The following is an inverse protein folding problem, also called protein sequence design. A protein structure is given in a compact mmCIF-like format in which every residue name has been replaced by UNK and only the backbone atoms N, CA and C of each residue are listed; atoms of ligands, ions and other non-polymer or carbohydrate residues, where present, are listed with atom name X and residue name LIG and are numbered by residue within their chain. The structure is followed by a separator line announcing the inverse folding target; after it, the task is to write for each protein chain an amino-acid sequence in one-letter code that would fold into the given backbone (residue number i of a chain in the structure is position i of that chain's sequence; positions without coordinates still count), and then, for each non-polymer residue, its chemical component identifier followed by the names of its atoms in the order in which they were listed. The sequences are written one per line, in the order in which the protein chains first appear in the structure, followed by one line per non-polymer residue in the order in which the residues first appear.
data_IF_231878039815
#
_entry.id   IF_231878039815
#
_cell.length_a   1.000
_cell.length_b   1.000
_cell.length_c   1.000
_cell.angle_alpha   90.00
_cell.angle_beta   90.00
_cell.angle_gamma   90.00
#
_symmetry.space_group_name_H-M   'P 1'
#
loop_
_entity.id
_entity.type
_entity.pdbx_description
1 polymer ?
#
# COMPACT_ATOMS: atom_id res chain seq x y z
N UNK A 1 -31.49 -1.10 6.50
CA UNK A 1 -31.79 0.06 7.87
C UNK A 1 -30.61 0.43 8.25
N UNK A 2 -30.03 -0.28 9.46
CA UNK A 2 -28.23 0.26 10.02
C UNK A 2 -27.55 0.51 9.11
N UNK A 3 -27.04 -0.08 7.89
CA UNK A 3 -25.90 0.63 6.78
C UNK A 3 -26.34 1.97 6.45
N UNK A 4 -27.40 2.44 6.13
CA UNK A 4 -28.14 3.62 5.90
C UNK A 4 -27.90 4.74 6.91
N UNK A 5 -27.75 4.41 7.93
CA UNK A 5 -27.56 5.17 9.45
C UNK A 5 -25.93 5.30 9.45
N UNK A 6 -25.40 4.28 8.89
CA UNK A 6 -24.01 4.73 9.42
C UNK A 6 -23.06 5.13 7.61
N UNK A 7 -23.93 5.29 6.76
CA UNK A 7 -23.77 5.84 5.68
C UNK A 7 -24.05 7.36 5.66
N UNK A 8 -25.12 7.99 6.34
CA UNK A 8 -25.53 9.31 6.31
C UNK A 8 -24.78 9.57 8.16
N UNK A 9 -24.11 9.25 9.01
CA UNK A 9 -23.59 9.66 10.07
C UNK A 9 -22.61 10.81 9.77
N UNK A 10 -22.63 11.85 10.29
CA UNK A 10 -21.17 12.49 10.27
C UNK A 10 -20.19 12.12 10.87
N UNK A 11 -18.78 12.07 10.41
CA UNK A 11 -17.74 11.78 11.07
C UNK A 11 -17.51 12.27 12.18
N UNK A 12 -17.09 11.40 13.47
CA UNK A 12 -16.62 11.60 14.41
C UNK A 12 -15.50 10.77 15.31
N UNK A 13 -15.51 11.19 16.63
CA UNK A 13 -14.30 10.47 17.09
C UNK A 13 -14.06 8.83 16.87
N UNK A 14 -15.03 8.16 17.01
CA UNK A 14 -15.52 6.75 16.68
C UNK A 14 -14.19 6.09 15.15
N UNK A 15 -15.06 7.21 13.99
CA UNK A 15 -14.09 6.86 12.97
C UNK A 15 -12.59 7.18 13.01
N UNK A 16 -12.24 8.50 13.52
CA UNK A 16 -10.62 9.06 13.87
C UNK A 16 -9.84 8.08 14.43
N UNK A 17 -10.65 7.63 15.39
CA UNK A 17 -10.05 6.25 16.73
C UNK A 17 -9.94 5.11 15.15
N UNK A 18 -11.21 4.71 14.77
CA UNK A 18 -11.07 3.33 14.42
C UNK A 18 -9.95 3.58 13.01
N UNK A 19 -9.72 4.68 12.18
CA UNK A 19 -8.71 5.45 11.41
C UNK A 19 -7.42 4.87 11.85
N UNK A 20 -7.22 5.83 12.95
CA UNK A 20 -5.65 5.59 13.67
C UNK A 20 -5.45 4.67 14.09
N UNK A 21 -6.06 3.75 14.75
CA UNK A 21 -5.90 1.79 14.80
C UNK A 21 -5.60 1.12 13.81
N UNK A 22 -6.09 1.37 12.46
CA UNK A 22 -6.11 1.00 11.30
C UNK A 22 -4.63 1.18 10.82
N UNK A 23 -4.50 2.79 11.30
CA UNK A 23 -3.26 3.18 10.00
C UNK A 23 -2.18 2.70 10.80
N UNK A 24 -2.14 2.41 11.93
CA UNK A 24 -0.92 2.19 13.04
C UNK A 24 -0.69 1.10 12.39
N UNK A 25 -1.31 0.08 11.86
CA UNK A 25 -1.37 -1.30 11.40
C UNK A 25 -0.54 -1.20 10.22
N UNK A 26 -1.09 -0.32 9.28
CA UNK A 26 -0.83 -0.44 7.82
C UNK A 26 1.02 0.70 7.97
N UNK A 27 0.96 1.22 9.16
CA UNK A 27 1.97 1.99 9.10
C UNK A 27 3.98 0.57 9.20
N UNK A 28 3.09 -0.28 10.35
CA UNK A 28 3.82 -1.43 10.67
C UNK A 28 4.16 -1.92 9.32
N UNK A 29 3.22 -2.19 8.89
CA UNK A 29 3.45 -2.91 7.57
C UNK A 29 4.20 -2.18 6.48
N UNK A 30 4.18 -1.32 6.44
CA UNK A 30 5.34 -0.27 5.59
C UNK A 30 6.60 -0.35 6.08
N UNK A 31 6.50 -0.30 7.72
CA UNK A 31 7.99 -0.17 8.41
C UNK A 31 8.53 -1.57 7.77
N UNK A 32 8.01 -2.93 8.29
CA UNK A 32 8.54 -4.03 7.66
C UNK A 32 9.12 -4.14 6.20
N UNK A 33 8.42 -3.70 5.48
CA UNK A 33 8.32 -3.68 4.20
C UNK A 33 9.20 -2.65 3.68
N UNK A 34 9.65 -1.57 4.57
CA UNK A 34 10.87 -0.81 4.22
C UNK A 34 11.87 -0.94 4.95
N UNK A 35 12.28 -1.96 6.00
CA UNK A 35 13.49 -2.24 6.64
C UNK A 35 14.15 -3.14 5.79
N UNK A 36 13.75 -3.72 4.89
CA UNK A 36 14.28 -5.03 3.86
C UNK A 36 15.05 -4.48 3.54
N UNK A 37 14.73 -3.07 2.70
CA UNK A 37 15.92 -2.39 1.53
C UNK A 37 16.70 -1.88 2.58
N UNK A 38 16.82 -1.38 3.79
CA UNK A 38 17.74 -0.99 4.41
C UNK A 38 19.11 -1.97 4.49
N UNK A 39 18.17 -3.09 5.38
CA UNK A 39 19.48 -4.27 5.19
C UNK A 39 20.02 -5.08 3.98
N UNK A 40 19.15 -4.50 3.17
CA UNK A 40 20.01 -5.42 1.66
C UNK A 40 21.39 -5.70 1.47
N UNK A 41 22.06 -3.89 1.83
CA UNK A 41 23.32 -3.89 1.55
C UNK A 41 24.46 -4.18 2.30
N UNK A 42 23.86 -4.14 3.40
CA UNK A 42 24.05 -5.09 4.80
C UNK A 42 24.51 -7.07 4.26
N UNK A 43 23.21 -7.08 4.17
CA UNK A 43 22.92 -8.94 3.79
C UNK A 43 23.95 -9.29 2.61
N UNK A 44 24.28 -8.18 1.80
CA UNK A 44 24.93 -8.69 0.51
C UNK A 44 26.69 -8.59 1.08
N UNK A 45 26.73 -7.69 2.16
CA UNK A 45 28.58 -7.58 2.75
C UNK A 45 28.74 -8.98 3.61
N UNK A 46 27.64 -9.09 3.89
CA UNK A 46 27.77 -9.93 5.25
C UNK A 46 27.68 -11.43 4.90
N UNK A 47 26.75 -12.04 3.63
CA UNK A 47 26.60 -13.67 3.09
C UNK A 47 26.92 -13.62 1.84
N UNK A 48 27.77 -12.30 0.75
CA UNK A 48 28.75 -12.37 0.19
C UNK A 48 27.16 -13.02 -1.37
N UNK A 49 25.81 -12.20 -1.16
CA UNK A 49 24.96 -12.58 -1.82
C UNK A 49 25.22 -11.58 -3.14
N UNK A 50 24.96 -12.17 -4.12
CA UNK A 50 24.59 -12.04 -5.83
C UNK A 50 23.53 -10.77 -5.76
N UNK A 51 23.13 -9.32 -6.74
CA UNK A 51 22.77 -8.80 -6.65
C UNK A 51 21.00 -9.96 -6.79
N UNK A 52 21.04 -10.63 -8.00
CA UNK A 52 20.09 -11.79 -7.80
C UNK A 52 19.29 -12.30 -6.45
N UNK A 53 20.21 -12.89 -5.79
CA UNK A 53 19.89 -13.22 -4.47
C UNK A 53 19.10 -12.29 -3.51
N UNK A 54 19.54 -10.98 -3.63
CA UNK A 54 19.18 -10.14 -2.81
C UNK A 54 17.59 -9.39 -3.50
N UNK A 55 17.70 -9.51 -4.41
CA UNK A 55 16.22 -9.25 -5.32
C UNK A 55 15.15 -9.94 -5.22
N UNK A 56 15.44 -11.78 -5.08
CA UNK A 56 14.59 -12.27 -4.86
C UNK A 56 13.94 -12.74 -3.63
N UNK A 57 14.82 -12.15 -2.49
CA UNK A 57 14.67 -11.48 -1.08
C UNK A 57 13.39 -10.87 -1.09
N UNK A 58 13.31 -9.30 -1.91
CA UNK A 58 12.39 -8.26 -2.44
C UNK A 58 10.79 -9.25 -3.05
N UNK A 59 11.40 -9.52 -4.07
CA UNK A 59 10.43 -10.45 -4.88
C UNK A 59 9.45 -11.36 -4.51
N UNK A 60 10.00 -11.80 -3.53
CA UNK A 60 9.19 -13.35 -2.90
C UNK A 60 8.56 -12.64 -1.38
N UNK A 61 8.69 -11.57 -1.04
CA UNK A 61 8.40 -10.69 0.29
C UNK A 61 6.55 -10.52 -0.61
N UNK A 62 7.14 -9.57 -2.16
CA UNK A 62 6.05 -9.21 -2.65
C UNK A 62 5.27 -10.50 -3.43
N UNK A 63 5.86 -11.28 -3.53
CA UNK A 63 4.93 -12.77 -4.30
C UNK A 63 3.86 -12.93 -2.94
N UNK A 64 4.27 -13.11 -1.58
CA UNK A 64 3.70 -13.39 0.04
C UNK A 64 2.69 -12.10 -0.45
N UNK A 65 3.17 -11.04 -0.77
CA UNK A 65 1.74 -10.23 -0.28
C UNK A 65 0.64 -10.18 -1.08
N UNK A 66 0.97 -10.99 -2.54
CA UNK A 66 0.16 -10.74 -3.51
C UNK A 66 -0.60 -11.99 -3.14
N UNK A 67 -0.04 -13.11 -3.02
CA UNK A 67 -0.68 -14.63 -2.38
C UNK A 67 -1.65 -14.28 -1.24
N UNK A 68 -1.08 -13.83 -0.27
CA UNK A 68 -1.86 -13.12 1.36
C UNK A 68 -2.82 -12.02 1.04
N UNK A 69 -3.17 -11.70 -0.05
CA UNK A 69 -4.26 -10.37 -0.07
C UNK A 69 -5.48 -11.13 -0.90
N UNK A 70 -5.11 -12.29 -1.94
CA UNK A 70 -6.44 -12.46 -1.97
C UNK A 70 -6.69 -14.01 -1.43
N UNK A 71 -5.71 -15.02 -0.39
CA UNK A 71 -6.41 -15.65 0.88
C UNK A 71 -6.82 -14.66 1.97
N UNK A 72 -6.37 -13.96 2.39
CA UNK A 72 -7.13 -13.08 3.33
C UNK A 72 -8.46 -12.31 2.82
N UNK A 73 -8.36 -12.42 1.67
CA UNK A 73 -9.81 -11.64 1.27
C UNK A 73 -10.66 -12.73 1.22
N UNK A 74 -10.54 -13.61 0.77
CA UNK A 74 -11.38 -14.66 0.59
C UNK A 74 -11.74 -15.33 2.09
N UNK A 75 -10.56 -15.57 3.29
CA UNK A 75 -11.21 -16.32 4.05
C UNK A 75 -11.97 -14.93 5.02
N UNK A 76 -11.52 -13.72 4.87
CA UNK A 76 -12.47 -12.72 5.60
C UNK A 76 -14.28 -12.50 5.65
N UNK A 77 -14.31 -13.48 4.66
CA UNK A 77 -15.86 -13.28 3.85
C UNK A 77 -16.34 -14.61 5.13
N UNK A 78 -15.78 -15.64 5.39
CA UNK A 78 -15.57 -16.45 5.92
C UNK A 78 -15.75 -16.67 7.67
N UNK A 79 -14.76 -15.96 8.23
CA UNK A 79 -13.66 -16.18 9.42
C UNK A 79 -14.36 -15.08 10.26
N UNK A 80 -14.21 -13.72 9.21
CA UNK A 80 -14.69 -12.50 10.07
C UNK A 80 -13.32 -11.33 9.71
N UNK A 81 -13.46 -10.42 9.48
CA UNK A 81 -12.21 -8.78 9.78
C UNK A 81 -11.51 -8.78 10.47
N UNK A 82 -12.20 -8.55 11.53
CA UNK A 82 -11.19 -8.40 12.68
C UNK A 82 -10.10 -9.63 13.19
N UNK A 83 -10.80 -11.23 12.82
CA UNK A 83 -9.86 -12.30 13.16
C UNK A 83 -8.70 -12.25 12.19
N UNK A 84 -9.37 -11.72 11.01
CA UNK A 84 -7.71 -12.31 9.73
C UNK A 84 -6.89 -10.93 9.66
N UNK A 85 -7.34 -9.86 10.17
CA UNK A 85 -6.37 -8.68 9.89
C UNK A 85 -5.37 -9.21 11.61
N UNK A 86 -6.00 -9.50 12.61
CA UNK A 86 -5.05 -10.13 13.69
C UNK A 86 -4.34 -11.41 13.32
N UNK A 87 -4.57 -12.55 12.57
CA UNK A 87 -3.99 -13.70 12.19
C UNK A 87 -2.90 -12.92 11.32
N UNK A 88 -3.00 -12.35 10.37
CA UNK A 88 -1.86 -11.73 9.17
C UNK A 88 -0.74 -11.22 10.17
N UNK A 89 -1.41 -9.88 10.98
CA UNK A 89 -0.63 -9.17 12.01
C UNK A 89 0.61 -10.24 12.55
N UNK A 90 -0.47 -11.19 13.52
CA UNK A 90 0.43 -12.26 14.31
C UNK A 90 1.20 -13.42 13.22
N UNK A 91 1.12 -13.67 12.11
CA UNK A 91 1.93 -14.36 11.21
C UNK A 91 2.83 -13.40 10.69
N UNK A 92 2.93 -12.34 10.77
CA UNK A 92 4.44 -11.42 9.60
C UNK A 92 5.05 -11.22 10.99
N UNK A 93 3.96 -10.64 12.16
CA UNK A 93 5.06 -10.27 13.31
C UNK A 93 5.87 -11.55 13.54
N UNK A 94 5.72 -12.59 13.64
CA UNK A 94 5.93 -13.80 14.17
C UNK A 94 7.35 -14.04 13.31
N UNK A 95 7.06 -14.09 11.83
CA UNK A 95 7.85 -14.22 10.53
C UNK A 95 8.97 -13.26 10.62
N UNK A 96 8.77 -11.97 10.93
CA UNK A 96 9.82 -11.25 11.08
C UNK A 96 10.67 -11.23 12.15
N UNK A 97 10.21 -11.65 13.45
CA UNK A 97 11.32 -11.93 14.27
C UNK A 97 11.82 -13.61 14.00
N UNK A 98 11.55 -14.15 13.22
CA UNK A 98 12.33 -15.45 12.61
C UNK A 98 13.28 -14.83 11.62
N UNK A 99 12.98 -14.17 11.36
CA UNK A 99 13.93 -13.57 10.13
C UNK A 99 15.14 -12.64 10.90
N UNK A 100 14.88 -12.02 11.92
CA UNK A 100 15.60 -11.28 12.61
C UNK A 100 16.99 -12.65 13.03
N UNK A 101 16.37 -13.75 13.65
CA UNK A 101 17.03 -14.84 13.88
C UNK A 101 17.94 -15.88 12.82
N UNK A 102 17.83 -15.07 11.52
CA UNK A 102 18.09 -16.04 10.39
C UNK A 102 19.40 -16.28 10.02
N UNK A 103 19.97 -17.83 10.42
CA UNK A 103 21.23 -18.12 9.99
C UNK A 103 21.88 -18.12 8.76
N UNK A 104 20.90 -18.19 7.98
CA UNK A 104 21.62 -17.63 6.26
C UNK A 104 20.49 -17.67 5.33
N UNK A 105 20.44 -17.71 4.30
CA UNK A 105 19.71 -16.46 2.93
C UNK A 105 18.44 -17.76 3.09
N UNK A 106 18.63 -19.02 2.76
CA UNK A 106 17.46 -19.32 2.16
C UNK A 106 16.66 -20.06 3.49
N UNK A 107 16.82 -19.25 4.45
CA UNK A 107 15.70 -19.39 5.97
C UNK A 107 15.41 -18.19 5.92
N UNK A 108 15.77 -17.03 5.47
CA UNK A 108 15.75 -15.88 5.29
C UNK A 108 14.34 -15.66 4.27
N UNK A 109 14.62 -16.33 3.17
CA UNK A 109 13.73 -16.53 1.89
C UNK A 109 12.42 -16.69 2.23
N UNK A 110 12.60 -17.88 2.89
CA UNK A 110 11.10 -18.21 3.45
C UNK A 110 10.82 -17.86 4.79
N UNK A 111 11.59 -16.92 5.53
CA UNK A 111 10.53 -15.85 6.21
C UNK A 111 10.36 -15.24 5.40
N UNK A 112 10.27 -14.31 4.55
CA UNK A 112 10.07 -13.25 3.75
C UNK A 112 8.76 -13.39 2.89
N UNK A 113 9.03 -14.75 2.48
CA UNK A 113 7.42 -15.50 2.36
C UNK A 113 6.16 -15.30 3.20
N UNK A 114 6.87 -15.78 4.05
CA UNK A 114 5.70 -15.98 5.40
C UNK A 114 5.43 -14.02 5.59
N UNK A 115 6.37 -13.65 5.96
CA UNK A 115 6.11 -12.25 6.07
C UNK A 115 5.14 -11.84 5.57
N UNK A 116 5.17 -11.57 4.06
CA UNK A 116 4.65 -11.04 2.51
C UNK A 116 3.23 -11.47 2.60
N UNK A 117 2.69 -13.11 3.41
CA UNK A 117 1.27 -13.73 3.16
C UNK A 117 0.59 -12.78 4.45
N UNK A 118 1.19 -12.48 5.60
CA UNK A 118 0.87 -11.53 6.56
C UNK A 118 0.88 -9.85 6.32
N UNK A 119 1.22 -9.75 5.46
CA UNK A 119 1.30 -8.28 5.19
C UNK A 119 0.03 -8.05 4.37
N UNK A 120 0.11 -8.95 3.29
CA UNK A 120 -0.50 -8.49 1.73
C UNK A 120 -1.62 -9.13 2.26
N UNK A 121 -2.39 -9.69 3.28
CA UNK A 121 -4.18 -9.54 4.27
C UNK A 121 -4.41 -8.54 4.24
N UNK A 122 -3.41 -7.74 5.10
CA UNK A 122 -4.28 -6.83 5.93
C UNK A 122 -4.51 -5.41 5.55
N UNK A 123 -4.01 -4.96 4.40
CA UNK A 123 -4.58 -3.69 3.92
C UNK A 123 -6.01 -3.78 3.54
N UNK A 124 -6.39 -4.89 2.28
CA UNK A 124 -7.71 -5.03 1.74
C UNK A 124 -8.56 -5.33 2.78
N UNK A 125 -8.30 -5.82 3.35
CA UNK A 125 -9.24 -6.16 5.19
C UNK A 125 -9.69 -4.97 5.33
N UNK A 126 -8.41 -4.62 6.29
CA UNK A 126 -8.81 -2.95 6.62
C UNK A 126 -9.32 -1.88 6.30
N UNK A 127 -9.04 -1.75 4.59
CA UNK A 127 -10.06 -0.95 4.15
C UNK A 127 -11.11 -1.02 3.91
N UNK A 128 -11.43 -2.35 3.72
CA UNK A 128 -12.72 -2.99 3.69
C UNK A 128 -13.31 -2.25 4.79
N UNK A 129 -12.62 -2.87 6.29
CA UNK A 129 -13.36 -2.42 7.48
C UNK A 129 -13.92 -0.78 7.42
N UNK A 130 -12.69 -0.28 7.12
CA UNK A 130 -12.98 1.32 7.28
C UNK A 130 -14.08 1.70 6.22
N UNK A 131 -14.03 1.85 4.96
CA UNK A 131 -15.07 2.03 4.46
C UNK A 131 -16.39 1.48 4.61
N UNK A 132 -16.55 0.30 5.44
CA UNK A 132 -18.00 -0.03 5.54
C UNK A 132 -18.31 0.73 6.70
N UNK A 133 -17.75 1.48 8.04
CA UNK A 133 -18.12 2.25 8.71
C UNK A 133 -17.84 3.35 8.63
N UNK A 134 -16.91 4.26 7.24
CA UNK A 134 -17.17 5.05 6.90
C UNK A 134 -18.58 5.93 6.63
N UNK A 135 -18.59 6.70 6.86
CA UNK A 135 -20.02 7.99 6.23
C UNK A 135 -19.32 8.03 4.55
N UNK A 136 -20.63 7.67 3.86
CA UNK A 136 -20.60 7.85 2.43
C UNK A 136 -19.80 9.10 1.79
N UNK A 137 -20.12 10.27 2.36
CA UNK A 137 -19.39 11.19 1.92
C UNK A 137 -17.94 11.73 2.02
N UNK A 138 -17.53 10.80 3.30
CA UNK A 138 -15.74 11.24 3.53
C UNK A 138 -15.45 9.94 3.07
N UNK A 139 -15.69 8.71 3.24
CA UNK A 139 -15.27 6.85 2.82
C UNK A 139 -13.94 7.57 1.92
N UNK A 140 -13.94 8.33 1.05
CA UNK A 140 -12.61 8.02 -0.11
C UNK A 140 -11.70 9.12 1.22
N UNK A 141 -11.99 10.09 1.67
CA UNK A 141 -11.21 10.74 2.34
C UNK A 141 -10.70 10.24 3.60
N UNK A 142 -11.14 9.14 4.06
CA UNK A 142 -10.85 8.19 5.53
C UNK A 142 -9.64 6.97 4.70
N UNK A 143 -9.68 6.68 3.29
CA UNK A 143 -9.06 6.01 2.60
C UNK A 143 -7.85 6.50 1.87
N UNK A 144 -7.88 7.40 2.12
CA UNK A 144 -6.26 8.70 1.53
C UNK A 144 -5.52 8.72 2.96
N UNK A 145 -6.35 9.23 3.65
CA UNK A 145 -6.09 9.14 5.04
C UNK A 145 -5.19 7.90 5.52
N UNK A 146 -5.99 6.63 5.77
CA UNK A 146 -5.21 5.38 5.99
C UNK A 146 -4.25 5.24 5.42
N UNK A 147 -4.07 5.35 3.72
CA UNK A 147 -2.70 5.54 2.89
C UNK A 147 -1.68 6.35 2.87
N UNK A 148 -1.87 7.35 3.87
CA UNK A 148 -0.95 8.39 4.03
C UNK A 148 -0.25 7.88 5.17
N UNK A 149 -0.38 6.82 6.18
CA UNK A 149 -0.20 6.03 7.62
C UNK A 149 1.11 4.97 6.99
N UNK A 150 1.38 4.93 5.63
CA UNK A 150 2.08 4.03 4.20
C UNK A 150 3.94 5.04 4.89
N UNK A 151 3.69 6.50 4.56
CA UNK A 151 4.55 7.19 4.32
C UNK A 151 5.06 7.28 6.16
N UNK A 152 4.57 7.20 6.72
CA UNK A 152 4.93 7.16 8.65
C UNK A 152 5.62 5.52 8.55
N UNK A 153 5.28 4.55 7.69
CA UNK A 153 6.06 3.79 8.49
C UNK A 153 7.56 3.59 7.32
N UNK A 154 7.26 3.45 6.27
CA UNK A 154 8.84 4.38 5.90
C UNK A 154 9.48 5.50 6.27
N UNK A 155 8.92 5.97 7.28
CA UNK A 155 10.15 7.45 7.94
C UNK A 155 10.31 6.04 9.21
N UNK A 156 9.92 5.89 9.81
CA UNK A 156 10.16 4.93 10.98
C UNK A 156 11.20 3.73 10.48
N UNK A 157 11.14 3.06 9.37
CA UNK A 157 12.10 2.06 8.67
C UNK A 157 13.32 3.18 8.53
N UNK A 158 13.32 3.95 7.84
CA UNK A 158 14.47 4.68 8.27
C UNK A 158 14.96 5.21 9.04
N UNK A 159 14.60 5.69 10.00
CA UNK A 159 14.73 6.58 11.72
C UNK A 159 15.64 5.18 12.33
N UNK A 160 14.70 3.58 12.26
CA UNK A 160 15.75 2.25 13.10
C UNK A 160 16.93 1.79 11.65
N UNK A 161 16.69 2.35 10.67
CA UNK A 161 18.08 2.15 9.80
C UNK A 161 18.97 3.62 10.26
N UNK A 162 18.96 4.42 10.63
CA UNK A 162 19.85 5.39 10.49
C UNK A 162 20.01 5.43 11.96
N UNK A 163 19.48 5.10 12.73
CA UNK A 163 19.67 5.16 14.24
C UNK A 163 20.46 4.15 14.85
N UNK A 164 19.73 2.83 14.46
CA UNK A 164 19.57 2.02 15.46
C UNK A 164 20.80 0.26 14.35
N UNK A 165 20.48 0.57 13.28
CA UNK A 165 20.86 -0.47 12.63
C UNK A 165 23.05 -0.08 12.77
N UNK A 166 23.00 0.83 12.07
CA UNK A 166 24.47 1.17 12.40
C UNK A 166 25.04 0.73 13.87
N UNK A 167 24.09 0.90 14.90
CA UNK A 167 25.15 0.36 15.74
C UNK A 167 24.84 -1.01 17.07
N UNK A 168 23.66 -1.04 16.63
CA UNK A 168 23.06 -3.10 16.82
C UNK A 168 22.68 -4.20 15.77
N UNK A 169 23.21 -3.54 14.52
CA UNK A 169 23.13 -4.75 13.14
C UNK A 169 21.75 -4.73 12.95
N UNK A 170 21.72 -5.09 11.55
CA UNK A 170 20.34 -5.98 10.99
C UNK A 170 19.54 -6.42 11.78
N UNK A 171 19.83 -7.33 12.40
CA UNK A 171 19.06 -8.29 13.40
C UNK A 171 18.16 -7.58 14.43
N UNK A 172 18.48 -6.73 14.90
CA UNK A 172 18.08 -5.72 16.00
C UNK A 172 16.71 -4.84 15.22
N UNK A 173 17.17 -4.50 14.02
CA UNK A 173 16.01 -3.52 13.15
C UNK A 173 14.96 -4.39 12.85
N UNK A 174 15.30 -5.65 12.48
CA UNK A 174 14.24 -6.84 12.18
C UNK A 174 13.36 -7.24 13.45
N UNK A 175 14.17 -7.32 14.68
CA UNK A 175 13.35 -7.62 15.81
C UNK A 175 12.24 -6.61 15.83
N UNK A 176 12.75 -5.20 15.63
CA UNK A 176 11.86 -4.47 15.90
C UNK A 176 10.69 -4.18 15.11
N UNK A 177 10.75 -4.91 13.82
CA UNK A 177 9.97 -5.17 12.51
C UNK A 177 8.56 -6.31 13.25
N UNK A 178 8.97 -6.80 14.56
CA UNK A 178 8.38 -7.97 15.03
C UNK A 178 7.47 -6.77 15.84
N UNK A 179 7.36 -6.09 16.73
CA UNK A 179 6.73 -5.08 17.53
C UNK A 179 5.18 -5.47 17.11
N UNK A 180 4.95 -5.41 15.89
CA UNK A 180 3.43 -5.53 15.51
C UNK A 180 2.91 -6.71 16.14
N UNK A 181 3.54 -7.84 15.88
CA UNK A 181 2.47 -9.02 16.81
C UNK A 181 1.94 -8.63 18.26
N UNK A 182 2.75 -7.73 19.05
CA UNK A 182 2.02 -6.81 20.19
C UNK A 182 0.72 -5.99 19.81
N UNK A 183 0.92 -5.61 18.47
CA UNK A 183 -0.19 -4.30 18.50
C UNK A 183 -1.29 -5.24 18.08
N UNK A 184 -1.50 -6.76 17.79
CA UNK A 184 -2.93 -7.25 17.88
C UNK A 184 -3.68 -7.23 18.63
N UNK A 185 -2.97 -7.28 20.08
CA UNK A 185 -3.86 -7.11 21.51
C UNK A 185 -4.75 -5.71 21.02
N UNK A 186 -4.02 -4.80 20.73
CA UNK A 186 -4.83 -3.66 20.42
C UNK A 186 -6.35 -3.58 19.66
N UNK A 187 -5.85 -4.14 18.47
CA UNK A 187 -6.66 -4.42 17.14
C UNK A 187 -7.78 -5.59 17.80
N UNK A 188 -7.98 -6.94 18.63
CA UNK A 188 -8.83 -7.51 19.78
C UNK A 188 -9.36 -7.00 19.99
N UNK A 189 -9.01 -5.91 21.11
CA UNK A 189 -9.71 -5.01 21.80
C UNK A 189 -10.77 -3.90 21.56
N UNK A 190 -10.34 -3.27 20.31
CA UNK A 190 -10.68 -1.82 20.17
C UNK A 190 -11.27 -1.82 18.59
N UNK A 191 -10.77 -3.10 17.76
CA UNK A 191 -11.84 -2.94 16.80
C UNK A 191 -12.91 -3.37 16.22
N UNK A 192 -14.24 -2.88 15.96
CA UNK A 192 -15.51 -3.78 15.68
C UNK A 192 -15.45 -4.59 14.83
N UNK A 193 -16.17 -5.73 14.97
CA UNK A 193 -16.27 -6.83 13.34
C UNK A 193 -17.24 -5.98 12.42
N UNK A 194 -16.90 -6.60 11.16
CA UNK A 194 -17.66 -6.21 10.25
C UNK A 194 -19.11 -6.13 10.19
N UNK A 195 -20.21 -5.47 10.14
CA UNK A 195 -21.46 -5.04 10.29
C UNK A 195 -22.13 -6.01 9.03
N UNK A 196 -21.38 -6.24 7.58
CA UNK A 196 -21.89 -6.82 6.68
C UNK A 196 -21.50 -8.91 6.71
N UNK A 197 -20.46 -8.46 7.55
CA UNK A 197 -20.01 -10.07 7.18
C UNK A 197 -21.09 -10.06 8.66
N UNK A 198 -21.61 -10.10 9.55
CA UNK A 198 -22.37 -10.61 11.18
C UNK A 198 -23.93 -10.69 10.11
N UNK A 199 -24.10 -9.41 9.26
CA UNK A 199 -25.43 -9.71 8.71
C UNK A 199 -25.16 -11.03 7.48
N UNK A 200 -24.46 -11.23 6.63
CA UNK A 200 -24.02 -12.50 5.84
C UNK A 200 -23.87 -13.68 6.24
N UNK A 201 -23.58 -13.80 7.68
CA UNK A 201 -23.22 -15.34 8.47
C UNK A 201 -24.26 -15.34 9.32
N UNK A 202 -25.58 -14.60 9.35
CA UNK A 202 -26.95 -14.88 10.04
C UNK A 202 -26.50 -14.15 11.50
N UNK A 203 -25.38 -14.13 11.88
CA UNK A 203 -25.04 -13.78 13.43
C UNK A 203 -25.71 -12.54 14.03
N UNK A 204 -27.30 -12.55 14.24
CA UNK A 204 -27.77 -11.30 14.97
C UNK A 204 -27.01 -11.04 16.45
N UNK A 205 -27.02 -11.92 17.47
CA UNK A 205 -26.62 -11.71 18.81
C UNK A 205 -25.28 -10.56 18.92
N UNK A 206 -24.53 -11.06 17.85
CA UNK A 206 -23.00 -10.83 17.45
C UNK A 206 -23.43 -9.22 16.91
N UNK A 207 -23.64 -9.45 15.99
CA UNK A 207 -24.45 -7.88 15.31
C UNK A 207 -24.82 -6.58 16.15
N UNK A 208 -26.00 -7.56 16.84
CA UNK A 208 -26.66 -6.48 17.94
C UNK A 208 -25.28 -5.95 19.09
N UNK A 209 -24.73 -6.99 19.21
CA UNK A 209 -23.89 -6.52 20.23
C UNK A 209 -22.78 -5.99 19.53
N UNK A 210 -22.40 -5.55 18.49
CA UNK A 210 -21.52 -4.90 17.34
C UNK A 210 -21.80 -3.28 17.79
N UNK A 211 -23.45 -3.16 17.25
CA UNK A 211 -24.56 -2.04 16.85
C UNK A 211 -23.82 -1.50 18.08
N UNK A 212 -24.53 -1.97 19.21
CA UNK A 212 -24.08 -1.38 20.81
C UNK A 212 -22.71 -1.22 20.89
N UNK A 213 -21.89 -1.64 21.14
CA UNK A 213 -20.41 -1.19 20.79
C UNK A 213 -20.65 0.29 19.87
N UNK A 214 -20.74 0.09 18.70
CA UNK A 214 -20.76 1.53 17.73
C UNK A 214 -21.70 2.49 18.15
N UNK A 215 -22.88 2.39 19.02
CA UNK A 215 -23.61 3.45 19.52
C UNK A 215 -23.11 3.99 20.95
N UNK A 216 -22.82 3.25 22.03
CA UNK A 216 -22.13 3.60 22.72
C UNK A 216 -20.59 4.44 22.55
N UNK A 217 -19.79 3.87 21.21
CA UNK A 217 -18.56 4.33 20.55
C UNK A 217 -19.12 6.01 20.19
N UNK A 218 -20.50 6.16 19.10
CA UNK A 218 -20.50 7.40 18.54
C UNK A 218 -21.78 7.93 19.53
N UNK A 219 -21.78 7.75 20.62
CA UNK A 219 -23.30 8.47 20.45
C UNK A 219 -24.73 8.61 20.13
N UNK A 220 -24.48 8.09 18.92
CA UNK A 220 -25.85 8.31 18.54
C UNK A 220 -26.96 6.83 18.67
N UNK A 221 -27.87 7.01 18.52
CA UNK A 221 -28.82 6.10 19.02
C UNK A 221 -28.81 5.30 17.41
N UNK A 222 -28.36 3.61 17.09
CA UNK A 222 -28.02 3.28 16.75
C UNK A 222 -30.21 1.64 16.12
N UNK A 223 -30.62 2.22 14.69
CA UNK A 223 -31.68 0.68 15.03
C UNK A 223 -31.05 -0.58 14.87
N UNK A 224 -31.35 -1.69 15.99
CA UNK A 224 -31.12 -3.07 16.53
C UNK A 224 -31.79 -3.70 15.67
N UNK A 225 -31.25 -5.06 15.06
CA UNK A 225 -31.62 -5.81 13.52
C UNK A 225 -32.25 -6.82 14.06
N UNK A 226 -33.57 -7.14 13.24
CA UNK A 226 -34.30 -7.90 13.75
C UNK A 226 -34.39 -9.63 12.51
N UNK A 227 -34.52 -10.69 13.13
CA UNK A 227 -34.25 -11.87 11.83
C UNK A 227 -34.67 -11.64 10.30
N UNK A 228 -36.01 -10.85 10.71
CA UNK A 228 -36.42 -10.60 9.14
C UNK A 228 -35.51 -9.68 8.59
N UNK A 229 -35.25 -8.57 9.36
CA UNK A 229 -34.25 -7.89 8.58
C UNK A 229 -32.76 -8.46 7.88
N UNK A 230 -32.55 -9.72 8.41
CA UNK A 230 -31.61 -10.35 8.07
C UNK A 230 -31.27 -11.03 6.82
N UNK A 231 -32.56 -11.61 6.61
CA UNK A 231 -33.56 -12.31 5.34
C UNK A 231 -33.37 -11.74 4.44
N UNK A 232 -34.02 -10.15 3.91
CA UNK A 232 -34.16 -9.14 3.65
C UNK A 232 -32.67 -8.62 3.18
N UNK A 233 -32.02 -8.51 3.91
CA UNK A 233 -30.30 -7.33 3.53
C UNK A 233 -29.48 -8.89 2.89
N UNK A 234 -29.98 -9.69 3.09
CA UNK A 234 -28.95 -10.93 2.21
C UNK A 234 -29.60 -11.55 0.55
N UNK A 235 -30.93 -10.81 0.34
CA UNK A 235 -31.27 -11.70 -0.93
C UNK A 235 -31.15 -10.72 -2.08
N UNK A 236 -29.88 -9.86 -1.94
CA UNK A 236 -29.81 -9.03 -3.45
C UNK A 236 -28.24 -9.45 -3.33
N UNK A 237 -27.67 -9.87 -3.70
CA UNK A 237 -26.08 -10.11 -3.92
C UNK A 237 -25.69 -10.46 -5.31
N UNK A 238 -26.05 -9.59 -6.47
CA UNK A 238 -25.07 -9.57 -7.87
C UNK A 238 -24.09 -9.61 -7.82
N UNK A 239 -23.26 -10.11 -7.84
CA UNK A 239 -21.62 -9.63 -8.01
C UNK A 239 -21.59 -9.51 -9.43
N UNK A 240 -20.98 -8.45 -9.96
CA UNK A 240 -20.23 -8.33 -11.17
C UNK A 240 -18.98 -9.01 -11.30
N UNK A 241 -18.88 -9.74 -12.53
CA UNK A 241 -17.85 -10.35 -13.26
C UNK A 241 -16.88 -9.62 -13.28
N UNK A 242 -15.92 -10.31 -14.39
CA UNK A 242 -14.17 -9.60 -14.57
C UNK A 242 -14.46 -9.13 -16.00
N UNK A 243 -15.42 -10.19 -16.58
CA UNK A 243 -16.53 -9.65 -18.04
C UNK A 243 -16.32 -8.03 -17.93
N UNK A 244 -17.47 -7.87 -16.99
CA UNK A 244 -18.14 -6.58 -16.98
C UNK A 244 -16.99 -5.54 -17.45
N UNK A 245 -15.71 -5.55 -16.85
CA UNK A 245 -14.53 -4.47 -16.87
C UNK A 245 -13.88 -4.68 -18.14
N UNK A 246 -14.21 -5.54 -19.00
CA UNK A 246 -13.75 -5.31 -20.75
C UNK A 246 -14.74 -5.57 -21.70
N UNK A 247 -16.00 -5.03 -21.22
CA UNK A 247 -16.95 -4.08 -22.26
C UNK A 247 -16.37 -2.91 -22.73
N UNK A 248 -16.75 -2.95 -23.98
CA UNK A 248 -16.28 -1.68 -25.22
C UNK A 248 -16.28 -0.24 -24.39
N UNK A 249 -17.75 -0.41 -22.89
CA UNK A 249 -17.27 0.98 -22.47
C UNK A 249 -16.54 1.20 -21.36
N UNK A 250 -15.65 0.25 -20.79
CA UNK A 250 -14.72 0.34 -20.16
C UNK A 250 -13.54 -0.11 -19.95
N UNK A 251 -13.60 -0.67 -21.54
CA UNK A 251 -11.93 -1.41 -21.75
C UNK A 251 -10.82 -0.66 -21.66
N UNK A 252 -11.41 0.11 -22.84
CA UNK A 252 -10.00 1.66 -22.55
C UNK A 252 -9.59 2.12 -21.06
N UNK A 253 -10.84 2.59 -20.39
CA UNK A 253 -10.35 2.75 -19.13
C UNK A 253 -9.67 1.90 -17.98
N UNK A 254 -9.75 0.37 -18.17
CA UNK A 254 -9.44 -0.93 -17.42
C UNK A 254 -8.06 -0.79 -18.04
N UNK A 255 -7.61 -0.76 -19.39
CA UNK A 255 -6.69 -1.21 -19.90
C UNK A 255 -5.56 0.13 -19.25
N UNK A 256 -5.99 0.89 -19.65
CA UNK A 256 -5.30 2.62 -18.97
C UNK A 256 -5.07 2.06 -17.43
N UNK A 257 -5.74 1.97 -16.93
CA UNK A 257 -5.36 2.25 -15.38
C UNK A 257 -4.52 0.54 -15.21
N UNK A 258 -4.85 -0.41 -15.62
CA UNK A 258 -4.00 -1.40 -15.76
C UNK A 258 -2.05 -1.31 -16.19
N UNK A 259 -2.54 -0.43 -17.01
CA UNK A 259 -1.07 -0.09 -17.55
C UNK A 259 -0.11 0.99 -16.23
N UNK A 260 -1.20 1.64 -16.17
CA UNK A 260 -0.69 2.69 -14.89
C UNK A 260 -0.15 2.05 -13.87
N UNK A 261 -1.36 1.31 -13.03
CA UNK A 261 -0.60 0.65 -11.84
C UNK A 261 0.45 -0.22 -11.93
N UNK A 262 0.43 -1.06 -13.09
CA UNK A 262 1.71 -1.79 -13.39
C UNK A 262 3.17 -0.86 -13.01
N UNK A 263 3.02 0.02 -14.08
CA UNK A 263 4.12 1.26 -14.16
C UNK A 263 4.38 1.97 -12.29
N UNK A 264 3.53 2.10 -12.12
CA UNK A 264 3.63 3.41 -10.85
C UNK A 264 4.31 2.14 -9.98
N UNK A 265 3.74 0.93 -9.70
CA UNK A 265 4.26 -0.64 -8.69
C UNK A 265 5.64 -0.77 -9.07
N UNK A 266 5.61 -0.83 -10.11
CA UNK A 266 6.72 -1.28 -10.94
C UNK A 266 8.05 -0.57 -11.03
N UNK A 267 8.04 0.99 -10.71
CA UNK A 267 8.95 2.32 -10.42
C UNK A 267 9.22 2.09 -8.88
N UNK A 268 7.79 2.46 -8.50
CA UNK A 268 7.89 2.69 -7.23
C UNK A 268 9.10 1.24 -6.18
N UNK A 269 8.37 0.20 -6.60
CA UNK A 269 9.39 -0.93 -5.43
C UNK A 269 10.63 -0.75 -6.12
N UNK A 270 10.58 -0.84 -7.49
CA UNK A 270 12.03 -0.90 -8.21
C UNK A 270 13.42 0.10 -7.55
N UNK A 271 12.74 1.02 -7.63
CA UNK A 271 13.83 2.58 -7.15
C UNK A 271 13.84 2.40 -5.78
N UNK A 272 12.65 2.06 -4.39
CA UNK A 272 13.04 2.77 -3.31
C UNK A 272 13.32 1.32 -2.47
N UNK A 273 13.08 0.17 -3.33
CA UNK A 273 13.62 -1.26 -2.24
C UNK A 273 14.88 -0.91 -2.70
N UNK A 274 15.68 -0.70 -3.71
CA UNK A 274 17.14 -0.82 -4.24
C UNK A 274 17.82 0.62 -4.03
N UNK A 275 17.25 1.59 -3.41
CA UNK A 275 17.86 2.75 -2.66
C UNK A 275 18.81 2.69 -2.38
N UNK A 276 18.87 2.51 -0.96
CA UNK A 276 19.97 2.45 -0.10
C UNK A 276 21.14 1.44 -1.06
N UNK A 277 20.48 0.38 -1.41
CA UNK A 277 22.20 -0.67 -2.09
C UNK A 277 22.79 0.34 -3.17
N UNK A 278 22.12 0.64 -4.13
CA UNK A 278 22.59 1.88 -4.96
C UNK A 278 23.53 3.20 -4.59
N UNK A 279 22.80 3.71 -3.58
CA UNK A 279 23.86 5.01 -2.75
C UNK A 279 25.25 4.44 -2.66
N UNK A 280 24.82 2.69 -2.01
CA UNK A 280 26.10 2.61 -1.32
C UNK A 280 27.29 1.50 -2.29
N UNK A 281 26.94 1.57 -3.74
CA UNK A 281 27.24 1.17 -4.88
C UNK A 281 28.14 2.11 -5.45
N UNK A 282 27.91 3.48 -5.19
CA UNK A 282 28.42 4.80 -5.61
C UNK A 282 29.33 5.37 -4.52
N UNK A 283 29.66 4.77 -3.69
CA UNK A 283 30.73 4.70 -3.12
C UNK A 283 30.20 5.31 -1.54
N UNK A 284 29.04 6.18 -1.40
CA UNK A 284 28.75 6.45 -0.23
C UNK A 284 28.95 5.52 0.65
N UNK A 285 29.11 5.66 2.26
CA UNK A 285 28.99 5.10 3.50
C UNK A 285 27.47 4.38 3.80
N UNK A 286 27.50 3.21 3.81
CA UNK A 286 25.84 2.64 4.16
C UNK A 286 25.02 3.79 5.17
N UNK A 287 25.99 4.53 6.04
CA UNK A 287 25.22 5.41 7.04
C UNK A 287 24.76 6.41 6.23
N UNK A 288 25.63 7.22 5.66
CA UNK A 288 24.96 8.27 4.73
C UNK A 288 23.90 7.98 3.45
N UNK A 289 24.24 6.43 2.85
CA UNK A 289 23.24 6.02 2.36
C UNK A 289 21.63 5.98 3.31
N UNK A 290 21.68 5.79 4.30
CA UNK A 290 20.36 5.83 5.32
C UNK A 290 20.12 7.17 5.70
N UNK A 291 21.05 7.93 5.90
CA UNK A 291 20.64 9.86 5.74
C UNK A 291 19.66 10.30 4.91
N UNK A 292 20.31 9.90 3.34
CA UNK A 292 19.91 10.35 1.91
C UNK A 292 18.39 10.40 2.19
N UNK A 293 18.16 8.45 2.65
CA UNK A 293 17.01 7.87 2.20
C UNK A 293 15.78 8.60 3.31
N UNK A 294 16.26 8.39 4.71
CA UNK A 294 15.51 8.98 5.44
C UNK A 294 15.01 11.16 5.41
N UNK A 295 16.21 11.57 4.53
CA UNK A 295 15.80 13.42 3.94
C UNK A 295 14.71 13.03 2.32
N UNK A 296 15.05 12.12 1.70
CA UNK A 296 14.22 11.33 0.45
C UNK A 296 12.40 10.99 1.53
N UNK A 297 12.18 10.28 2.16
CA UNK A 297 11.20 9.96 2.70
C UNK A 297 10.57 10.79 3.58
N UNK A 298 11.23 11.65 3.98
CA UNK A 298 10.30 13.91 4.90
C UNK A 298 10.33 13.96 3.49
N UNK A 299 10.28 13.96 2.17
CA UNK A 299 10.08 14.97 1.09
C UNK A 299 8.56 14.21 0.66
N UNK A 300 7.84 12.91 1.37
CA UNK A 300 6.89 12.03 0.42
C UNK A 300 6.15 12.84 1.17
N UNK A 301 5.88 13.98 2.51
CA UNK A 301 4.49 14.14 2.74
C UNK A 301 4.08 15.36 2.52
N UNK A 302 5.00 16.26 2.16
CA UNK A 302 4.66 17.88 1.15
C UNK A 302 4.19 17.02 -0.02
N UNK A 303 4.42 15.92 -0.96
CA UNK A 303 4.41 15.55 -2.07
C UNK A 303 2.93 14.98 -2.20
N UNK A 304 2.47 14.20 -0.71
CA UNK A 304 0.67 13.82 -0.65
C UNK A 304 0.13 15.33 -0.83
N UNK A 305 0.34 16.09 0.01
CA UNK A 305 -0.22 17.38 0.36
C UNK A 305 -0.35 18.24 -0.38
N UNK A 306 0.88 18.46 -1.78
CA UNK A 306 0.34 19.07 -2.99
C UNK A 306 -0.46 18.19 -3.81
N UNK A 307 -0.36 17.35 -3.79
CA UNK A 307 -1.00 16.38 -4.67
C UNK A 307 -2.42 16.45 -4.31
N UNK A 308 -2.79 16.61 -3.05
CA UNK A 308 -4.27 16.32 -2.54
C UNK A 308 -5.03 17.84 -3.02
N UNK A 309 -4.09 18.90 -3.06
CA UNK A 309 -4.46 20.20 -3.39
C UNK A 309 -5.05 20.30 -4.85
N UNK A 310 -3.94 19.91 -5.94
CA UNK A 310 -4.04 20.21 -7.09
C UNK A 310 -4.68 18.97 -7.64
N UNK A 311 -5.02 17.97 -7.18
CA UNK A 311 -6.37 16.97 -7.69
C UNK A 311 -7.38 18.22 -7.82
N UNK A 312 -7.78 19.28 -6.75
CA UNK A 312 -8.98 19.50 -6.89
C UNK A 312 -8.94 20.90 -7.41
N UNK A 313 -8.05 21.40 -7.67
CA UNK A 313 -7.61 22.71 -8.42
C UNK A 313 -7.32 22.09 -10.01
N UNK A 314 -6.53 21.33 -10.74
CA UNK A 314 -6.50 20.90 -11.80
C UNK A 314 -7.05 19.77 -12.52
N UNK A 315 -7.38 18.73 -11.50
CA UNK A 315 -7.74 17.49 -11.57
C UNK A 315 -6.84 16.05 -11.77
N UNK A 316 -7.43 15.12 -11.54
CA UNK A 316 -7.28 14.24 -11.46
C UNK A 316 -6.06 13.44 -12.55
N UNK A 317 -6.61 13.49 -13.73
CA UNK A 317 -5.87 13.29 -14.71
C UNK A 317 -4.56 14.10 -15.13
N UNK A 318 -4.59 15.62 -15.17
CA UNK A 318 -3.33 15.79 -15.55
C UNK A 318 -2.50 16.18 -14.40
N UNK A 319 -3.10 16.06 -12.81
CA UNK A 319 -2.22 16.03 -11.41
C UNK A 319 -1.59 15.29 -11.97
N UNK A 320 -1.99 13.48 -12.03
CA UNK A 320 -1.24 12.04 -12.08
C UNK A 320 -0.02 11.98 -13.09
N UNK A 321 -0.46 12.85 -14.40
CA UNK A 321 0.22 13.10 -15.63
C UNK A 321 1.58 13.86 -15.44
N UNK A 322 1.18 15.05 -14.71
CA UNK A 322 3.13 15.59 -14.21
C UNK A 322 3.42 15.44 -12.93
N UNK A 323 2.37 14.43 -12.09
CA UNK A 323 3.40 14.06 -11.20
C UNK A 323 4.01 12.84 -11.62
N UNK A 324 4.04 12.08 -12.30
CA UNK A 324 4.36 11.24 -13.33
C UNK A 324 5.52 11.64 -13.94
N UNK A 325 5.35 12.51 -14.52
CA UNK A 325 6.05 12.86 -15.68
C UNK A 325 7.66 13.56 -15.14
N UNK A 326 7.06 14.18 -13.87
CA UNK A 326 8.45 14.93 -13.06
C UNK A 326 8.92 13.52 -12.22
N UNK A 327 8.31 12.35 -11.74
CA UNK A 327 9.29 11.70 -10.94
C UNK A 327 10.06 10.74 -12.04
N UNK A 328 9.22 11.01 -13.71
CA UNK A 328 10.62 10.26 -14.79
C UNK A 328 11.84 11.33 -14.48
N UNK A 329 11.43 12.96 -14.98
CA UNK A 329 12.30 13.27 -14.64
C UNK A 329 13.66 13.64 -13.73
N UNK A 330 13.18 12.91 -12.89
CA UNK A 330 13.97 12.97 -11.43
C UNK A 330 14.51 11.96 -11.26
N UNK A 331 13.85 10.48 -12.03
CA UNK A 331 14.94 9.52 -12.12
C UNK A 331 15.84 9.85 -13.05
N UNK A 332 15.74 10.12 -13.96
CA UNK A 332 16.84 10.65 -14.77
C UNK A 332 17.99 11.26 -14.46
N UNK A 333 18.01 12.61 -14.24
CA UNK A 333 18.94 13.35 -13.42
C UNK A 333 19.14 12.34 -11.54
N UNK A 334 18.44 11.60 -11.11
CA UNK A 334 19.25 10.94 -10.29
C UNK A 334 20.23 9.59 -10.89
N UNK A 335 19.65 9.07 -11.67
CA UNK A 335 20.66 8.13 -12.14
C UNK A 335 22.36 8.52 -13.34
N UNK A 336 21.87 9.72 -13.73
CA UNK A 336 23.03 10.84 -13.92
C UNK A 336 23.48 11.71 -12.94
N UNK A 337 23.76 11.43 -11.61
CA UNK A 337 24.20 12.39 -10.55
C UNK A 337 25.38 12.50 -10.86
N UNK A 338 26.33 13.68 -11.40
CA UNK A 338 27.67 13.49 -10.86
C UNK A 338 28.13 14.36 -9.89
N UNK A 339 27.11 14.52 -8.43
CA UNK A 339 27.81 15.32 -7.83
C UNK A 339 26.70 14.84 -6.26
N UNK A 340 26.88 14.82 -5.63
CA UNK A 340 26.38 14.34 -4.48
C UNK A 340 24.88 15.49 -3.76
N UNK A 341 24.92 16.87 -4.80
CA UNK A 341 23.79 17.85 -3.93
C UNK A 341 22.70 17.43 -5.45
N UNK A 342 23.13 16.82 -6.58
CA UNK A 342 22.08 16.34 -7.86
C UNK A 342 21.61 14.76 -7.30
N UNK A 343 21.96 14.30 -7.01
CA UNK A 343 21.91 12.91 -6.05
C UNK A 343 20.28 13.35 -4.95
N UNK A 344 20.92 13.74 -3.89
CA UNK A 344 19.93 14.53 -3.16
C UNK A 344 19.11 15.34 -3.54
N UNK A 345 19.01 15.99 -4.32
CA UNK A 345 18.14 17.13 -5.05
C UNK A 345 16.96 16.34 -6.25
N UNK A 346 17.86 15.64 -6.64
CA UNK A 346 17.22 14.64 -7.34
C UNK A 346 15.94 13.50 -7.09
N UNK A 347 16.64 13.16 -5.87
CA UNK A 347 16.11 12.00 -5.06
C UNK A 347 14.75 12.39 -4.39
N UNK A 348 15.33 13.60 -3.71
CA UNK A 348 13.97 14.54 -2.94
C UNK A 348 12.85 14.42 -4.12
N UNK A 349 12.99 15.29 -4.89
CA UNK A 349 12.36 15.60 -6.27
C UNK A 349 11.61 14.03 -6.55
N UNK A 350 12.37 12.98 -6.94
CA UNK A 350 11.81 11.81 -7.23
C UNK A 350 10.67 11.45 -5.74
N UNK A 351 11.40 11.40 -4.57
CA UNK A 351 10.09 10.80 -3.45
C UNK A 351 8.93 11.78 -3.18
N UNK A 352 8.73 13.13 -3.66
CA UNK A 352 7.90 14.16 -4.05
C UNK A 352 6.98 13.78 -4.51
N UNK A 353 7.49 13.65 -5.69
CA UNK A 353 6.39 13.40 -6.66
C UNK A 353 6.11 12.06 -7.06
N UNK A 354 6.69 10.90 -6.72
CA UNK A 354 6.23 9.66 -6.93
C UNK A 354 5.18 9.03 -5.44
N UNK A 355 5.26 9.75 -4.68
CA UNK A 355 4.64 9.23 -3.71
C UNK A 355 3.33 10.27 -3.96
N UNK A 356 3.36 11.63 -4.52
CA UNK A 356 2.30 12.48 -4.58
C UNK A 356 1.05 11.65 -6.01
N UNK A 357 2.09 11.06 -6.80
CA UNK A 357 1.40 9.98 -7.52
C UNK A 357 0.36 9.31 -7.07
N UNK A 358 1.22 8.60 -5.77
CA UNK A 358 0.04 7.50 -5.43
C UNK A 358 -1.10 7.91 -4.95
N UNK A 359 -1.09 9.35 -4.41
CA UNK A 359 -2.43 9.61 -4.02
C UNK A 359 -3.15 9.68 -5.18
N UNK A 360 -2.67 10.03 -6.23
CA UNK A 360 -3.70 10.36 -7.32
C UNK A 360 -4.28 9.32 -7.47
N UNK A 361 -3.12 8.41 -7.94
CA UNK A 361 -3.76 7.18 -8.56
C UNK A 361 -5.08 6.18 -7.39
N UNK A 362 -4.66 6.26 -6.35
CA UNK A 362 -5.71 5.93 -5.24
C UNK A 362 -7.62 6.51 -5.52
N UNK A 363 -7.13 7.56 -5.64
CA UNK A 363 -8.41 8.48 -5.72
C UNK A 363 -8.92 8.53 -7.33
N UNK A 364 -7.98 8.77 -8.54
CA UNK A 364 -9.03 8.45 -9.47
C UNK A 364 -8.83 7.08 -9.81
N UNK A 365 -8.75 5.77 -9.41
CA UNK A 365 -8.91 4.43 -9.71
C UNK A 365 -10.34 4.20 -9.50
N UNK A 366 -11.10 4.84 -8.25
CA UNK A 366 -12.40 4.25 -8.01
C UNK A 366 -13.28 5.51 -8.91
N UNK A 367 -13.15 6.57 -9.20
CA UNK A 367 -13.82 7.46 -9.49
C UNK A 367 -14.03 7.31 -11.42
N UNK A 368 -13.35 6.36 -12.03
CA UNK A 368 -12.84 5.90 -13.52
C UNK A 368 -14.26 5.09 -13.41
N UNK A 369 -15.10 4.31 -12.93
CA UNK A 369 -15.73 3.05 -12.64
C UNK A 369 -17.23 3.81 -11.60
N UNK A 370 -18.59 2.99 -12.50
CA UNK A 370 -19.16 3.67 -11.65
C UNK A 370 -19.53 1.93 -10.34
N UNK A 371 -20.53 2.68 -9.40
CA UNK A 371 -20.31 2.26 -7.93
C UNK A 371 -20.60 0.39 -8.14
N UNK A 372 -21.41 0.18 -9.37
CA UNK A 372 -21.38 -1.82 -8.84
C UNK A 372 -20.56 -1.96 -9.12
N UNK A 373 -19.31 -1.63 -10.15
CA UNK A 373 -18.15 -2.57 -10.36
C UNK A 373 -16.69 -1.98 -10.30
N UNK A 374 -17.17 -0.36 -9.08
CA UNK A 374 -15.90 0.09 -8.85
C UNK A 374 -15.17 -0.53 -7.85
N UNK A 375 -15.38 -1.90 -7.14
CA UNK A 375 -14.52 -2.52 -6.00
C UNK A 375 -13.75 -3.68 -6.54
N UNK A 376 -14.79 -3.77 -8.04
CA UNK A 376 -14.00 -5.04 -8.98
C UNK A 376 -12.63 -4.42 -9.77
N UNK A 377 -13.07 -3.27 -10.07
CA UNK A 377 -12.21 -2.24 -11.37
C UNK A 377 -11.23 -1.68 -10.55
N UNK A 378 -10.80 -1.24 -9.07
CA UNK A 378 -10.05 -1.31 -8.20
C UNK A 378 -9.24 -2.10 -7.88
N UNK A 379 -9.69 -3.52 -6.93
CA UNK A 379 -9.18 -4.49 -7.12
C UNK A 379 -8.27 -5.21 -8.25
N UNK A 380 -8.86 -5.35 -9.10
CA UNK A 380 -7.70 -5.82 -10.39
C UNK A 380 -6.97 -5.04 -10.84
N UNK A 381 -7.10 -3.30 -10.62
CA UNK A 381 -6.30 -2.38 -10.93
C UNK A 381 -5.06 -2.34 -10.14
N UNK A 382 -4.95 -2.30 -8.98
CA UNK A 382 -4.28 -3.13 -7.83
C UNK A 382 -3.33 -4.43 -8.01
N UNK A 383 -3.90 -5.30 -8.09
CA UNK A 383 -3.88 -6.97 -8.38
C UNK A 383 -2.89 -6.59 -9.73
N UNK A 384 -2.90 -6.03 -10.99
CA UNK A 384 -2.05 -6.35 -11.85
C UNK A 384 -0.83 -5.16 -11.41
N UNK A 385 -0.80 -4.14 -10.60
CA UNK A 385 0.43 -2.93 -10.48
C UNK A 385 0.96 -4.26 -9.33
N UNK A 386 0.64 -5.48 -8.83
CA UNK A 386 1.30 -6.12 -7.96
C UNK A 386 2.09 -7.03 -8.37
N UNK A 387 1.97 -7.52 -9.68
CA UNK A 387 2.98 -8.08 -10.54
C UNK A 387 4.21 -7.31 -11.47
N UNK A 388 4.00 -6.05 -11.70
CA UNK A 388 4.97 -5.79 -11.29
C UNK A 388 6.19 -4.77 -9.93
N UNK A 389 5.38 -4.99 -9.07
CA UNK A 389 6.20 -5.01 -7.59
C UNK A 389 7.16 -6.89 -7.30
N UNK A 390 6.50 -7.44 -7.70
CA UNK A 390 7.03 -8.61 -7.66
C UNK A 390 7.97 -9.43 -8.74
N UNK A 391 8.08 -8.72 -10.02
CA UNK A 391 9.28 -8.46 -10.81
C UNK A 391 10.08 -7.71 -10.91
N UNK A 392 10.15 -6.63 -10.55
CA UNK A 392 10.95 -5.79 -10.51
C UNK A 392 12.17 -5.55 -9.23
N UNK A 393 11.84 -6.08 -8.00
CA UNK A 393 13.41 -6.32 -6.96
C UNK A 393 14.11 -7.38 -7.86
N UNK A 394 13.74 -8.59 -8.50
CA UNK A 394 14.30 -9.74 -9.02
C UNK A 394 15.36 -8.98 -10.17
N UNK A 395 14.13 -8.26 -11.60
CA UNK A 395 14.97 -7.82 -12.28
C UNK A 395 15.91 -6.81 -12.16
N UNK A 396 16.00 -5.96 -11.38
CA UNK A 396 17.30 -4.77 -10.63
C UNK A 396 18.11 -5.70 -10.39
N UNK A 397 17.91 -6.90 -9.64
CA UNK A 397 19.15 -7.49 -8.88
C UNK A 397 19.78 -8.28 -9.91
N UNK A 398 19.26 -8.73 -11.00
CA UNK A 398 19.64 -9.13 -11.93
C UNK A 398 20.64 -8.56 -12.75
N UNK A 399 20.18 -7.30 -13.34
CA UNK A 399 20.53 -6.69 -13.91
C UNK A 399 22.04 -5.97 -13.39
N UNK A 400 22.29 -5.92 -12.01
CA UNK A 400 23.45 -5.47 -11.55
C UNK A 400 24.22 -6.87 -11.13
N UNK A 401 23.24 -8.04 -10.86
CA UNK A 401 24.36 -9.12 -11.38
C UNK A 401 25.46 -9.24 -12.50
N UNK A 402 24.88 -8.26 -13.52
CA UNK A 402 25.54 -8.31 -14.98
C UNK A 402 26.34 -7.39 -15.11
N UNK A 403 26.71 -6.33 -13.96
CA UNK A 403 27.01 -5.30 -14.36
C UNK A 403 26.27 -3.96 -14.78
N UNK A 404 25.20 -3.78 -15.30
CA UNK A 404 24.33 -2.83 -15.60
C UNK A 404 24.42 -1.80 -14.65
N UNK A 405 25.35 -0.47 -15.07
CA UNK A 405 25.24 0.84 -14.70
C UNK A 405 24.30 1.07 -13.78
N UNK A 406 24.21 2.11 -12.63
CA UNK A 406 23.22 2.59 -12.35
C UNK A 406 22.31 3.48 -13.02
N UNK A 407 22.92 4.32 -13.94
CA UNK A 407 22.37 4.92 -14.77
C UNK A 407 21.30 4.80 -15.66
N UNK A 408 21.62 2.79 -16.45
CA UNK A 408 20.60 2.70 -17.28
C UNK A 408 19.58 1.64 -16.72
N UNK A 409 19.35 1.60 -15.14
CA UNK A 409 18.64 1.09 -14.37
C UNK A 409 17.87 2.35 -14.41
N UNK A 410 18.03 3.54 -13.77
CA UNK A 410 17.26 4.57 -13.95
C UNK A 410 16.64 4.99 -14.96
N UNK A 411 17.36 5.24 -16.05
CA UNK A 411 16.70 5.35 -17.41
C UNK A 411 15.60 4.60 -17.83
N UNK A 412 15.71 2.74 -17.40
CA UNK A 412 14.63 2.12 -17.48
C UNK A 412 13.29 2.61 -16.59
N UNK A 413 13.79 3.02 -15.14
CA UNK A 413 12.36 3.98 -14.58
C UNK A 413 11.54 4.96 -14.77
N UNK A 414 12.63 5.66 -15.40
CA UNK A 414 12.26 7.37 -16.02
C UNK A 414 11.63 7.00 -17.45
N UNK A 415 11.65 5.80 -17.81
CA UNK A 415 11.18 5.64 -19.57
C UNK A 415 9.76 5.26 -18.80
N UNK A 416 9.47 4.09 -17.81
CA UNK A 416 8.45 3.99 -17.19
C UNK A 416 7.17 4.78 -17.14
N UNK A 417 7.95 5.59 -16.58
CA UNK A 417 7.34 6.81 -16.01
C UNK A 417 6.38 7.79 -17.31
N UNK A 418 7.35 8.51 -17.80
CA UNK A 418 7.01 8.98 -19.39
C UNK A 418 6.01 8.22 -19.71
N UNK A 419 6.04 6.94 -19.89
CA UNK A 419 5.29 5.88 -20.95
C UNK A 419 3.80 6.40 -20.27
N UNK A 420 3.90 6.14 -18.64
CA UNK A 420 2.25 5.54 -18.11
C UNK A 420 1.89 7.38 -17.66
N UNK A 421 2.61 8.51 -18.01
CA UNK A 421 2.67 9.59 -17.62
C UNK A 421 1.73 9.98 -19.25
N UNK A 422 2.16 9.29 -20.29
CA UNK A 422 1.70 9.71 -21.95
C UNK A 422 0.16 8.88 -21.99
N UNK A 423 0.57 7.78 -21.23
CA UNK A 423 -1.27 6.56 -21.26
C UNK A 423 -2.28 7.51 -20.66
N UNK A 424 -1.80 8.40 -19.34
CA UNK A 424 -2.99 8.56 -18.62
C UNK A 424 -3.41 9.98 -18.79
N UNK A 425 -2.63 11.21 -19.78
CA UNK A 425 -2.30 11.85 -20.78
C UNK A 425 -3.58 12.00 -21.57
N UNK A 426 -3.11 10.78 -22.57
CA UNK A 426 -4.32 10.51 -24.01
C UNK A 426 -5.18 9.87 -23.49
N UNK A 427 -5.35 8.67 -22.79
CA UNK A 427 -6.54 7.88 -22.76
C UNK A 427 -7.32 8.49 -21.25
N UNK A 428 -6.66 8.70 -20.27
CA UNK A 428 -7.48 9.12 -19.38
C UNK A 428 -8.80 9.94 -19.17
N UNK A 429 -9.33 9.79 -18.34
CA UNK A 429 -11.15 10.81 -18.82
C UNK A 429 -10.86 11.42 -17.23
N UNK A 430 -11.10 12.76 -17.48
CA UNK A 430 -10.99 13.56 -16.14
C UNK A 430 -12.23 13.63 -15.42
N UNK A 431 -12.35 13.49 -13.89
CA UNK A 431 -13.44 12.96 -13.13
C UNK A 431 -13.76 14.13 -12.50
N UNK A 432 -13.14 15.54 -12.48
CA UNK A 432 -13.06 16.57 -11.57
C UNK A 432 -14.80 16.70 -11.63
N UNK A 433 -15.79 17.12 -10.65
CA UNK A 433 -16.70 17.53 -10.42
C UNK A 433 -17.51 16.90 -11.26
N UNK A 434 -17.63 15.95 -11.65
CA UNK A 434 -18.34 14.47 -12.02
C UNK A 434 -18.85 13.81 -11.05
N UNK A 435 -20.38 14.01 -10.96
CA UNK A 435 -20.77 13.37 -9.76
C UNK A 435 -20.75 11.35 -10.27
N UNK A 436 -20.41 10.80 -9.28
CA UNK A 436 -20.17 9.19 -9.77
C UNK A 436 -21.15 8.74 -9.90
N UNK A 437 -22.39 9.01 -10.58
CA UNK A 437 -23.22 8.31 -10.44
C UNK A 437 -23.97 8.69 -12.00
N UNK A 438 -23.31 9.55 -12.69
CA UNK A 438 -23.21 10.56 -14.11
C UNK A 438 -22.11 9.63 -15.02
N UNK A 439 -21.35 8.91 -14.38
CA UNK A 439 -19.69 8.08 -15.06
C UNK A 439 -20.76 7.07 -16.06
N UNK A 440 -20.90 7.40 -17.33
CA UNK A 440 -21.54 6.68 -18.81
C UNK A 440 -20.24 6.26 -19.46
#
# INVERSE_FOLDING_TARGET
MIINELNTMKPNRFHYKLLLIAGIGWAFDAMDTGIISFIMPLLTKEWHLTGTEIGMLGSVGLLGMAIGAVLAGALADHIGRKKIITWTMLLYGIATALSAMAPNYEFLLVCRLLVGLGLGGELPVVATLITEYSPQDSRGRFIVMLESFWAIGWLLAALIAYLIIPIYGWRIGLAIGALPALYTGVIRSHMPESLRYLIKQQKLDQLNATIAQVEAATKVPLTRCTKDDLTMLTANDSRPTLGTLWNKQYALRTCMLWITWFGIVFSYYGIFMWLPSLIYQQGFTIIKSFEYLLIMTIAQFPGYISAAYLVDKIGRRYTLSLYLLCSGISSYFFGHATSEAMLLTSGICMSFFNLGAWGVIYTYTPELYPTEIRGLGSGWAAGIGRIGGIIVPFLVGFLLSHEMHMDAIFYLFASVFVIIALVVLSFGKESKKQALEGIK
#
